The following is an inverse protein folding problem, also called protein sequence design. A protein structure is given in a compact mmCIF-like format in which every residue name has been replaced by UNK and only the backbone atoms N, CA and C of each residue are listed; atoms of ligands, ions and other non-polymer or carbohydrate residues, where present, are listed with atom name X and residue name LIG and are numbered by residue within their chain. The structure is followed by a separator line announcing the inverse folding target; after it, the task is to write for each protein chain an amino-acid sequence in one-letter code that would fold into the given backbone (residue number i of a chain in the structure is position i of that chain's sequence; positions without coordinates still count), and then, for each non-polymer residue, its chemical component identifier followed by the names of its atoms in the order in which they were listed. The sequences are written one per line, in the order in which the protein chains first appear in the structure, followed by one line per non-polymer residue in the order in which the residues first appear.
data_IF_390623102071
#
_entry.id   IF_390623102071
#
_cell.length_a   1.000
_cell.length_b   1.000
_cell.length_c   1.000
_cell.angle_alpha   90.00
_cell.angle_beta   90.00
_cell.angle_gamma   90.00
#
_symmetry.space_group_name_H-M   'P 1'
#
loop_
_entity.id
_entity.type
_entity.pdbx_description
1 polymer ?
#
# COMPACT_ATOMS: atom_id res chain seq x y z
N UNK A 1 42.29 10.49 3.37
CA UNK A 1 41.37 9.82 2.98
C UNK A 1 40.40 10.50 3.94
N UNK A 2 39.52 11.57 3.20
CA UNK A 2 38.50 12.87 4.21
C UNK A 2 37.34 11.47 4.28
N UNK A 3 36.89 11.23 5.66
CA UNK A 3 35.36 10.78 5.71
C UNK A 3 34.72 11.70 5.15
N UNK A 4 34.15 12.18 4.30
CA UNK A 4 32.96 12.70 3.94
C UNK A 4 31.90 12.39 5.44
N UNK A 5 31.49 13.30 6.43
CA UNK A 5 31.00 12.99 6.78
C UNK A 5 29.00 13.61 6.49
N UNK A 6 28.41 12.19 5.48
CA UNK A 6 27.20 13.06 5.06
C UNK A 6 26.32 13.51 5.90
N UNK A 7 26.31 14.74 6.00
CA UNK A 7 25.47 15.52 7.23
C UNK A 7 23.98 14.56 6.80
N UNK A 8 23.62 13.91 8.13
CA UNK A 8 22.19 12.97 7.81
C UNK A 8 21.40 14.33 7.86
N UNK A 9 20.58 14.34 7.14
CA UNK A 9 19.36 15.24 7.17
C UNK A 9 18.49 15.20 8.24
N UNK A 10 18.12 16.38 8.71
CA UNK A 10 17.47 16.26 9.98
C UNK A 10 15.88 15.70 10.45
N UNK A 11 15.40 14.95 11.08
CA UNK A 11 14.19 14.31 11.20
C UNK A 11 13.44 15.55 10.93
N UNK A 12 12.59 15.99 10.28
CA UNK A 12 10.95 16.49 10.32
C UNK A 12 9.50 15.73 10.91
N UNK A 13 9.67 16.71 12.53
CA UNK A 13 8.33 16.19 13.04
C UNK A 13 7.42 17.43 13.03
N UNK A 14 6.43 17.14 12.48
CA UNK A 14 5.05 18.14 12.56
C UNK A 14 4.02 17.70 13.56
N UNK A 15 3.96 18.35 13.94
CA UNK A 15 2.24 18.72 15.03
C UNK A 15 1.84 19.39 14.28
N UNK A 16 0.24 18.87 13.94
CA UNK A 16 -0.48 19.33 13.35
C UNK A 16 -1.73 19.68 13.69
N UNK A 17 -1.98 20.59 14.53
CA UNK A 17 -3.17 21.42 15.44
C UNK A 17 -4.28 21.54 14.49
N UNK A 18 -5.08 20.71 14.04
CA UNK A 18 -6.81 21.15 13.57
C UNK A 18 -7.45 21.55 14.41
N UNK A 19 -7.85 23.03 14.53
CA UNK A 19 -8.92 23.59 15.02
C UNK A 19 -10.08 23.83 14.15
N UNK A 20 -10.10 23.04 13.42
CA UNK A 20 -11.91 23.65 12.72
C UNK A 20 -12.90 22.98 13.20
N UNK A 21 -13.74 23.99 13.10
CA UNK A 21 -15.10 23.82 13.79
C UNK A 21 -16.21 22.74 13.01
N UNK A 22 -15.75 22.10 12.17
CA UNK A 22 -15.93 20.84 11.73
C UNK A 22 -15.24 19.31 11.69
N UNK A 23 -13.98 19.38 11.99
CA UNK A 23 -13.20 18.51 12.81
C UNK A 23 -12.20 18.65 13.25
N UNK A 24 -12.15 18.57 14.30
CA UNK A 24 -11.31 18.77 16.06
C UNK A 24 -10.06 17.64 15.56
N UNK A 25 -8.90 17.77 15.35
CA UNK A 25 -8.02 16.61 14.53
C UNK A 25 -6.87 16.96 14.99
N UNK A 26 -6.01 16.29 16.05
CA UNK A 26 -4.58 15.92 16.02
C UNK A 26 -3.99 15.23 15.27
N UNK A 27 -3.21 15.74 13.85
CA UNK A 27 -1.94 15.15 13.47
C UNK A 27 -0.67 15.11 13.66
N UNK A 28 0.21 14.11 13.74
CA UNK A 28 1.41 14.16 13.57
C UNK A 28 1.90 13.24 12.27
N UNK A 29 2.79 14.33 11.78
CA UNK A 29 3.73 13.67 10.42
C UNK A 29 5.28 13.80 10.75
N UNK A 30 5.72 12.75 10.42
CA UNK A 30 7.15 12.47 10.19
C UNK A 30 8.10 12.15 9.21
N UNK A 31 8.85 12.97 8.76
CA UNK A 31 9.37 12.74 7.60
C UNK A 31 10.82 12.48 7.78
N UNK A 32 11.47 11.35 7.28
CA UNK A 32 13.44 11.73 7.02
C UNK A 32 13.67 10.89 5.87
N UNK A 33 13.82 11.96 4.76
CA UNK A 33 14.50 11.65 3.44
C UNK A 33 15.08 10.35 3.64
N UNK A 34 16.64 10.06 4.14
CA UNK A 34 17.26 9.16 4.31
C UNK A 34 16.37 7.81 4.85
N UNK A 35 15.78 7.82 5.60
CA UNK A 35 14.91 6.64 6.08
C UNK A 35 15.52 6.59 7.74
N UNK A 36 14.27 6.18 8.54
CA UNK A 36 14.90 5.63 9.80
C UNK A 36 15.26 4.09 9.92
N UNK A 37 16.40 3.84 10.73
CA UNK A 37 16.70 2.56 10.75
C UNK A 37 16.33 1.87 11.63
N UNK A 38 15.93 0.65 11.86
CA UNK A 38 15.98 -0.36 13.18
C UNK A 38 14.76 0.47 14.14
N UNK A 39 13.57 0.65 13.60
CA UNK A 39 12.94 1.10 14.01
C UNK A 39 12.14 0.06 14.40
N UNK A 40 11.12 -0.16 16.20
CA UNK A 40 9.97 -1.68 16.49
C UNK A 40 11.40 -2.62 16.60
N UNK A 41 12.72 -2.26 16.57
CA UNK A 41 13.58 -4.00 16.71
C UNK A 41 13.67 -4.51 15.58
N UNK A 42 13.28 -3.67 14.12
CA UNK A 42 13.03 -4.56 13.04
C UNK A 42 15.20 -4.36 12.09
N UNK A 43 15.13 -5.14 11.64
CA UNK A 43 16.69 -5.35 10.76
C UNK A 43 16.94 -4.17 10.39
N UNK A 44 18.18 -3.82 9.78
CA UNK A 44 18.83 -2.57 8.92
C UNK A 44 18.37 -2.63 7.84
N UNK A 45 17.76 -3.47 7.22
CA UNK A 45 17.24 -3.56 5.74
C UNK A 45 16.39 -2.87 5.77
N UNK A 46 15.42 -2.30 7.05
CA UNK A 46 13.87 -1.75 6.90
C UNK A 46 14.47 -0.42 7.54
N UNK A 47 13.76 0.67 6.31
CA UNK A 47 13.65 1.92 6.75
C UNK A 47 12.66 2.69 6.58
N UNK A 48 12.50 3.86 7.66
CA UNK A 48 10.88 4.29 7.60
C UNK A 48 10.94 5.72 7.29
N UNK A 49 10.44 5.96 5.75
CA UNK A 49 10.98 7.39 5.51
C UNK A 49 10.10 8.67 5.66
N UNK A 50 8.29 7.93 5.75
CA UNK A 50 7.27 9.15 6.46
C UNK A 50 6.23 8.00 7.22
N UNK A 51 5.59 8.92 8.45
CA UNK A 51 5.00 8.39 8.92
C UNK A 51 3.97 9.42 9.53
N UNK A 52 2.72 9.23 9.19
CA UNK A 52 1.70 10.35 9.66
C UNK A 52 0.32 9.62 10.09
N UNK A 53 0.63 10.30 11.48
CA UNK A 53 -0.81 9.64 12.68
C UNK A 53 -1.73 10.82 12.35
N UNK A 54 -3.08 10.25 12.70
CA UNK A 54 -3.79 11.39 12.86
C UNK A 54 -4.65 11.21 14.30
N UNK A 55 -5.08 11.53 14.64
CA UNK A 55 -6.58 11.47 15.54
C UNK A 55 -7.26 12.29 15.45
N UNK A 56 -8.45 11.85 15.23
CA UNK A 56 -10.06 12.98 15.45
C UNK A 56 -10.44 12.68 16.62
N UNK A 57 -10.50 13.66 17.59
CA UNK A 57 -11.58 13.92 18.54
C UNK A 57 -12.40 14.93 18.63
N UNK A 58 -13.06 14.59 19.40
CA UNK A 58 -14.18 16.07 19.94
C UNK A 58 -14.02 16.69 21.23
N UNK A 59 -13.39 17.39 21.27
CA UNK A 59 -12.78 18.17 22.73
C UNK A 59 -13.16 17.76 23.81
N UNK A 60 -14.62 18.40 24.09
CA UNK A 60 -15.42 18.30 25.16
C UNK A 60 -15.37 16.72 25.66
N UNK A 61 -15.60 15.64 24.64
CA UNK A 61 -15.73 14.23 25.44
C UNK A 61 -14.36 13.70 25.35
N UNK A 62 -13.42 14.34 24.84
CA UNK A 62 -11.77 14.21 24.81
C UNK A 62 -11.44 14.03 25.84
N UNK A 63 -11.85 15.72 26.50
CA UNK A 63 -11.69 15.64 28.00
C UNK A 63 -12.10 15.17 28.86
N UNK A 64 -13.31 15.12 28.84
CA UNK A 64 -14.21 14.32 29.63
C UNK A 64 -14.07 12.81 30.10
N UNK A 65 -13.50 12.15 29.02
CA UNK A 65 -13.65 10.24 28.80
C UNK A 65 -12.60 9.90 28.29
N UNK A 66 -11.51 10.93 27.79
CA UNK A 66 -9.97 10.34 27.24
C UNK A 66 -10.72 10.12 25.56
N UNK A 67 -11.87 9.76 24.87
CA UNK A 67 -12.19 9.08 23.87
C UNK A 67 -11.60 9.83 22.95
N UNK A 68 -10.91 9.05 21.61
CA UNK A 68 -10.58 9.41 20.41
C UNK A 68 -11.64 8.81 19.02
N UNK A 69 -12.21 9.79 18.56
CA UNK A 69 -13.55 8.86 17.33
C UNK A 69 -12.41 8.57 16.54
N UNK A 70 -11.51 9.08 15.85
CA UNK A 70 -10.58 8.30 14.55
C UNK A 70 -9.29 8.53 14.83
N UNK A 71 -8.56 6.79 14.42
CA UNK A 71 -6.96 6.67 14.53
C UNK A 71 -6.87 6.53 12.72
N UNK A 72 -5.63 7.31 12.75
CA UNK A 72 -4.81 7.19 10.98
C UNK A 72 -4.17 6.69 11.28
N UNK A 73 -2.85 5.83 10.53
CA UNK A 73 -1.62 5.95 10.28
C UNK A 73 -1.38 5.07 8.91
N UNK A 74 -0.48 6.40 8.76
CA UNK A 74 -0.04 6.35 7.10
C UNK A 74 1.39 5.93 6.88
N UNK A 75 2.16 4.51 6.96
CA UNK A 75 3.12 4.68 6.57
C UNK A 75 4.35 4.48 5.32
N UNK A 76 5.20 4.69 4.68
CA UNK A 76 6.02 4.69 3.89
C UNK A 76 7.47 3.87 4.04
N UNK A 77 7.52 2.63 3.80
CA UNK A 77 8.55 1.78 4.40
C UNK A 77 9.51 1.85 2.97
N UNK A 78 10.57 1.57 3.26
CA UNK A 78 11.00 0.71 1.79
C UNK A 78 12.32 -0.42 2.55
N UNK A 79 12.12 -1.27 2.24
CA UNK A 79 13.05 -2.49 1.90
C UNK A 79 14.27 -2.83 0.99
N UNK A 80 14.93 -2.38 1.03
CA UNK A 80 15.73 -2.63 -0.08
C UNK A 80 16.03 -1.24 -1.03
N UNK A 81 15.87 -1.39 -2.20
CA UNK A 81 15.41 -0.50 -3.08
C UNK A 81 14.27 0.30 -3.82
N UNK A 82 13.44 -0.88 -3.19
CA UNK A 82 11.44 -0.99 -3.16
C UNK A 82 11.09 -0.14 -2.25
N UNK A 83 10.31 0.95 -2.60
CA UNK A 83 8.90 1.55 -1.60
C UNK A 83 7.79 1.02 -1.32
N UNK A 84 7.44 0.78 -0.27
CA UNK A 84 5.77 0.24 0.21
C UNK A 84 5.30 1.36 1.05
N UNK A 85 3.83 1.70 0.37
CA UNK A 85 3.02 2.21 1.10
C UNK A 85 1.90 2.08 2.03
N UNK A 86 1.63 1.93 2.98
CA UNK A 86 0.51 1.55 4.28
C UNK A 86 -0.58 2.49 4.69
N UNK A 87 -1.46 1.96 5.23
CA UNK A 87 -2.86 2.84 5.19
C UNK A 87 -3.30 2.22 6.33
N UNK A 88 -3.91 2.17 7.60
CA UNK A 88 -4.60 1.33 8.52
C UNK A 88 -5.14 3.14 8.92
N UNK A 89 -6.62 3.56 8.99
CA UNK A 89 -7.87 3.63 9.60
C UNK A 89 -8.61 3.20 10.42
N UNK A 90 -8.49 3.56 11.70
CA UNK A 90 -9.88 2.61 12.60
C UNK A 90 -10.97 3.66 12.96
N UNK A 91 -12.06 3.41 13.18
CA UNK A 91 -12.85 4.53 13.53
C UNK A 91 -14.12 3.31 14.67
N UNK A 92 -14.50 3.72 15.68
CA UNK A 92 -15.82 3.62 16.07
C UNK A 92 -16.90 2.50 15.04
N UNK A 93 -16.91 3.62 14.40
CA UNK A 93 -17.96 3.21 13.24
C UNK A 93 -17.50 2.62 12.37
N UNK A 94 -17.32 1.08 11.97
CA UNK A 94 -17.20 0.50 11.12
C UNK A 94 -17.24 0.71 10.04
N UNK A 95 -18.00 1.51 9.39
CA UNK A 95 -18.10 2.23 8.09
C UNK A 95 -16.78 3.19 7.64
N UNK A 96 -16.14 3.75 8.39
CA UNK A 96 -14.71 4.75 8.92
C UNK A 96 -13.55 3.56 8.71
N UNK A 97 -13.54 2.38 8.54
CA UNK A 97 -12.07 1.38 7.92
C UNK A 97 -11.59 1.28 7.32
N UNK A 98 -11.09 1.44 7.09
CA UNK A 98 -9.72 1.39 5.85
C UNK A 98 -8.48 0.39 6.51
N UNK A 99 -7.72 -0.61 5.65
CA UNK A 99 -6.51 -1.19 5.27
C UNK A 99 -6.06 -1.09 3.90
N UNK A 100 -5.09 -0.05 3.73
CA UNK A 100 -4.50 -0.24 2.84
C UNK A 100 -2.98 -0.38 2.45
N UNK A 101 -2.74 -1.18 1.23
CA UNK A 101 -1.00 -1.65 1.26
C UNK A 101 -1.05 -1.40 -0.62
N UNK A 102 0.05 -0.49 -0.72
CA UNK A 102 0.38 -0.32 -2.16
C UNK A 102 1.84 -0.58 -2.30
N UNK A 103 2.24 -1.38 -3.30
CA UNK A 103 3.38 -1.76 -3.49
C UNK A 103 3.58 -1.46 -5.22
N UNK A 104 5.14 -0.66 -5.23
CA UNK A 104 5.64 -0.80 -6.89
C UNK A 104 5.63 -2.40 -7.52
N UNK A 105 6.31 -3.04 -6.96
CA UNK A 105 6.65 -4.42 -7.40
C UNK A 105 6.26 -5.21 -6.02
N UNK A 106 5.92 -6.55 -6.38
CA UNK A 106 5.43 -7.45 -5.25
C UNK A 106 5.29 -8.65 -6.04
N UNK A 107 6.25 -9.55 -5.42
CA UNK A 107 6.52 -11.17 -5.68
C UNK A 107 7.54 -11.97 -4.31
N UNK A 108 7.53 -13.15 -4.94
CA UNK A 108 7.93 -13.98 -3.90
C UNK A 108 8.92 -13.78 -2.88
N UNK A 109 10.11 -13.07 -4.06
CA UNK A 109 11.20 -12.81 -3.80
C UNK A 109 11.55 -11.49 -2.70
N UNK A 110 10.45 -10.38 -2.94
CA UNK A 110 10.11 -8.88 -1.80
C UNK A 110 9.73 -9.61 -0.75
N UNK A 111 9.11 -10.76 -0.25
CA UNK A 111 8.28 -11.16 0.79
C UNK A 111 8.91 -11.90 1.55
N UNK A 112 10.04 -12.74 0.37
CA UNK A 112 11.11 -13.19 1.52
C UNK A 112 12.57 -12.52 1.65
N UNK A 113 12.61 -11.61 1.10
CA UNK A 113 13.46 -10.14 0.97
C UNK A 113 13.18 -9.21 2.44
N UNK A 114 11.53 -8.81 2.25
CA UNK A 114 11.34 -8.40 3.85
C UNK A 114 11.73 -9.03 4.86
N UNK A 115 11.08 -10.38 4.71
CA UNK A 115 11.17 -11.14 6.39
C UNK A 115 12.76 -11.32 6.62
N UNK A 116 13.78 -11.50 5.61
CA UNK A 116 14.95 -11.52 5.81
C UNK A 116 15.75 -9.86 6.15
N UNK A 117 15.06 -9.26 5.80
CA UNK A 117 15.69 -7.71 6.18
C UNK A 117 15.04 -7.23 7.40
N UNK A 118 13.94 -7.87 7.73
CA UNK A 118 13.25 -7.31 8.89
C UNK A 118 13.93 -8.11 10.20
N UNK A 119 14.33 -9.25 10.14
CA UNK A 119 14.93 -10.38 10.89
C UNK A 119 15.96 -10.45 11.73
N UNK A 120 16.87 -9.12 9.99
CA UNK A 120 18.15 -9.12 10.16
C UNK A 120 19.20 -10.77 10.08
N UNK A 121 18.29 -11.86 9.92
CA UNK A 121 18.70 -12.94 9.61
C UNK A 121 19.08 -13.49 8.19
N UNK A 122 20.56 -14.32 8.39
CA UNK A 122 20.54 -14.94 6.16
C UNK A 122 19.86 -15.65 6.10
N UNK A 123 18.78 -15.68 5.60
CA UNK A 123 18.49 -16.88 5.12
C UNK A 123 18.45 -16.72 3.74
N UNK A 124 18.76 -18.30 2.26
CA UNK A 124 18.35 -17.84 1.11
C UNK A 124 16.97 -16.90 0.84
N UNK A 125 16.97 -16.05 0.08
CA UNK A 125 16.12 -15.42 -0.04
C UNK A 125 15.47 -16.07 -1.53
N UNK A 126 14.19 -16.54 -1.53
CA UNK A 126 13.56 -17.29 -2.69
C UNK A 126 13.67 -16.43 -4.07
N UNK A 127 14.82 -16.87 -4.37
CA UNK A 127 15.17 -16.38 -5.59
C UNK A 127 14.28 -16.85 -7.15
N UNK A 128 13.44 -15.90 -7.52
CA UNK A 128 12.02 -16.20 -8.86
C UNK A 128 10.80 -16.07 -7.98
N UNK A 129 10.29 -15.60 -9.09
CA UNK A 129 8.34 -15.55 -9.14
C UNK A 129 7.81 -16.29 -9.95
N UNK A 130 7.13 -17.07 -10.14
CA UNK A 130 6.42 -17.74 -10.92
C UNK A 130 5.84 -16.52 -11.80
N UNK A 131 5.33 -15.57 -11.14
CA UNK A 131 4.33 -14.36 -11.57
C UNK A 131 4.78 -13.00 -10.77
N UNK A 132 5.51 -11.95 -11.00
CA UNK A 132 5.79 -10.97 -10.49
C UNK A 132 5.07 -9.73 -11.08
N UNK A 133 4.51 -9.15 -9.68
CA UNK A 133 3.16 -8.37 -9.71
C UNK A 133 3.08 -6.51 -9.92
N UNK A 134 2.92 -6.24 -10.45
CA UNK A 134 3.38 -4.11 -10.25
C UNK A 134 2.53 -3.40 -10.05
N UNK A 135 2.89 -2.25 -9.42
CA UNK A 135 1.58 -1.58 -8.93
C UNK A 135 0.52 -2.32 -8.22
N UNK A 136 0.84 -2.65 -7.18
CA UNK A 136 -0.05 -3.47 -6.32
C UNK A 136 -0.90 -2.61 -5.84
N UNK A 137 -2.19 -2.35 -5.29
CA UNK A 137 -2.80 -1.60 -4.67
C UNK A 137 -3.93 -2.49 -4.00
N UNK A 138 -3.51 -3.01 -2.85
CA UNK A 138 -5.20 -3.98 -1.97
C UNK A 138 -5.69 -3.11 -0.65
N UNK A 139 -6.83 -3.13 -0.68
CA UNK A 139 -7.24 -2.31 0.44
C UNK A 139 -8.58 -3.43 0.69
N UNK A 140 -8.81 -3.37 1.63
CA UNK A 140 -10.40 -3.98 2.42
C UNK A 140 -11.17 -2.25 2.76
N UNK A 141 -12.09 -1.76 2.88
CA UNK A 141 -12.79 -0.68 3.24
C UNK A 141 -14.11 -1.24 3.36
N UNK A 142 -14.99 -0.08 4.65
CA UNK A 142 -16.29 -0.47 4.54
C UNK A 142 -17.03 1.14 3.87
N UNK A 143 -16.47 1.26 3.16
CA UNK A 143 -17.02 2.84 2.31
C UNK A 143 -16.29 4.03 3.09
N UNK A 144 -15.41 4.64 3.23
CA UNK A 144 -14.60 5.76 3.38
C UNK A 144 -13.93 6.58 2.39
N UNK A 145 -14.07 8.52 2.94
CA UNK A 145 -13.58 8.89 1.78
C UNK A 145 -12.13 9.38 2.37
N UNK A 146 -10.97 8.80 2.14
CA UNK A 146 -9.65 9.12 2.78
C UNK A 146 -8.66 10.03 1.80
N UNK A 147 -8.10 11.11 2.48
CA UNK A 147 -7.25 12.26 1.30
C UNK A 147 -7.94 12.33 -0.01
N UNK A 148 -9.13 12.96 0.05
CA UNK A 148 -9.71 12.99 -1.16
C UNK A 148 -9.96 11.96 -2.18
N UNK A 149 -9.59 10.73 -1.61
CA UNK A 149 -9.93 9.38 -2.47
C UNK A 149 -11.36 8.56 -1.78
N UNK A 150 -12.35 8.50 -2.61
CA UNK A 150 -13.24 7.40 -2.14
C UNK A 150 -12.88 5.76 -2.05
N UNK A 151 -13.27 5.14 -1.19
CA UNK A 151 -12.81 3.79 -0.77
C UNK A 151 -13.98 3.31 -0.78
N UNK A 152 -14.71 2.17 -1.93
CA UNK A 152 -15.69 1.84 -2.17
C UNK A 152 -15.58 0.73 -0.72
N UNK A 153 -16.89 0.19 -0.55
CA UNK A 153 -17.51 -0.99 0.87
C UNK A 153 -16.68 -1.85 0.18
N UNK A 154 -15.76 -2.77 0.47
CA UNK A 154 -15.18 -4.13 0.13
C UNK A 154 -13.73 -4.63 -0.13
N UNK A 155 -13.45 -5.24 -0.73
CA UNK A 155 -11.88 -6.00 -0.56
C UNK A 155 -11.69 -5.19 -2.29
N UNK A 156 -10.13 -4.70 -2.16
CA UNK A 156 -9.66 -4.71 -3.98
C UNK A 156 -8.80 -4.84 -3.97
N UNK A 157 -8.36 -5.58 -5.23
CA UNK A 157 -7.38 -6.42 -5.62
C UNK A 157 -6.96 -5.74 -7.06
N UNK A 158 -5.42 -4.65 -7.29
CA UNK A 158 -5.29 -3.81 -8.36
C UNK A 158 -3.81 -4.39 -8.17
N UNK A 159 -3.75 -4.82 -10.40
CA UNK A 159 -2.20 -4.77 -9.95
C UNK A 159 -1.92 -5.22 -11.67
N UNK A 160 -0.73 -5.53 -12.09
CA UNK A 160 -0.24 -5.54 -13.15
C UNK A 160 0.87 -6.89 -13.07
N UNK A 161 0.74 -8.04 -13.88
CA UNK A 161 0.99 -9.46 -13.95
C UNK A 161 1.83 -8.61 -15.24
N UNK A 162 3.19 -9.19 -15.07
CA UNK A 162 4.38 -8.96 -16.14
C UNK A 162 5.21 -10.70 -16.35
N UNK A 163 4.92 -11.49 -17.21
CA UNK A 163 5.67 -12.44 -17.83
C UNK A 163 5.99 -12.23 -19.06
N UNK A 164 7.48 -12.75 -19.28
CA UNK A 164 8.49 -11.71 -20.52
C UNK A 164 7.90 -10.94 -21.16
N UNK A 165 7.14 -10.79 -22.76
CA UNK A 165 6.20 -10.02 -23.01
C UNK A 165 4.93 -9.93 -22.49
N UNK A 166 4.70 -10.55 -21.85
CA UNK A 166 2.66 -10.72 -21.22
C UNK A 166 2.80 -9.89 -20.34
N UNK A 167 1.53 -9.17 -20.51
CA UNK A 167 0.78 -8.25 -19.41
C UNK A 167 -0.26 -8.56 -19.44
N UNK A 168 -0.70 -8.77 -17.99
CA UNK A 168 -2.01 -8.83 -17.67
C UNK A 168 -2.67 -7.81 -16.55
N UNK A 169 -3.16 -7.06 -16.73
CA UNK A 169 -4.02 -6.03 -15.65
C UNK A 169 -5.04 -6.76 -15.15
N UNK A 170 -4.98 -6.92 -13.88
CA UNK A 170 -6.17 -7.41 -13.20
C UNK A 170 -6.63 -6.16 -12.40
N UNK A 171 -8.06 -6.10 -12.04
CA UNK A 171 -8.78 -4.55 -11.32
C UNK A 171 -10.28 -5.83 -10.67
N UNK A 172 -9.74 -6.66 -9.39
CA UNK A 172 -10.87 -7.09 -8.27
C UNK A 172 -11.65 -6.49 -7.54
N UNK A 173 -12.70 -6.18 -7.22
CA UNK A 173 -13.68 -5.95 -6.35
C UNK A 173 -14.40 -7.43 -6.12
N UNK A 174 -14.17 -7.39 -4.18
CA UNK A 174 -15.70 -8.33 -3.79
C UNK A 174 -15.88 -7.30 -2.71
N UNK A 175 -17.36 -6.89 -2.76
CA UNK A 175 -18.39 -6.01 -1.95
C UNK A 175 -19.27 -7.28 -1.60
N UNK A 176 -20.00 -6.83 -0.07
CA UNK A 176 -21.37 -7.62 0.42
C UNK A 176 -22.01 -8.43 -0.50
N UNK A 177 -21.81 -7.51 -1.31
CA UNK A 177 -23.47 -7.46 -2.96
C UNK A 177 -22.86 -8.82 -4.37
N UNK A 178 -21.47 -8.30 -4.59
CA UNK A 178 -21.57 -8.73 -6.10
C UNK A 178 -19.64 -9.01 -5.86
N UNK A 179 -19.49 -9.75 -6.64
CA UNK A 179 -18.03 -10.27 -7.14
C UNK A 179 -17.64 -9.32 -8.23
N UNK A 180 -16.92 -8.84 -8.69
CA UNK A 180 -16.53 -7.84 -10.22
C UNK A 180 -14.74 -8.02 -10.21
N UNK A 181 -14.87 -9.11 -11.29
CA UNK A 181 -13.36 -9.18 -11.56
C UNK A 181 -13.11 -8.52 -13.70
N UNK A 182 -12.07 -7.42 -13.07
CA UNK A 182 -11.61 -7.57 -14.88
C UNK A 182 -10.21 -7.59 -14.81
N UNK A 183 -10.00 -8.44 -16.20
CA UNK A 183 -8.93 -8.31 -16.67
C UNK A 183 -8.63 -7.75 -17.96
N UNK A 184 -7.65 -7.35 -18.44
CA UNK A 184 -7.11 -7.09 -19.54
C UNK A 184 -5.34 -7.74 -20.14
N UNK A 185 -5.66 -8.52 -21.32
CA UNK A 185 -4.75 -9.50 -21.94
C UNK A 185 -4.75 -8.91 -23.41
N UNK A 186 -3.29 -8.71 -23.43
CA UNK A 186 -3.10 -8.27 -24.66
C UNK A 186 -2.41 -10.17 -25.69
N UNK A 187 -2.49 -9.46 -27.12
CA UNK A 187 -2.63 -11.10 -27.90
C UNK A 187 -0.91 -11.51 -28.12
N UNK A 188 -0.62 -12.48 -27.76
CA UNK A 188 0.57 -12.72 -28.29
C UNK A 188 1.29 -14.42 -28.60
N UNK A 189 2.19 -14.39 -28.78
CA UNK A 189 2.68 -15.30 -29.95
C UNK A 189 3.99 -16.40 -28.81
N UNK A 190 3.87 -17.66 -28.43
CA UNK A 190 5.01 -18.36 -28.29
C UNK A 190 5.29 -19.41 -29.47
N UNK A 191 5.93 -19.38 -29.59
CA UNK A 191 6.67 -20.40 -31.01
C UNK A 191 5.60 -20.43 -32.52
N UNK A 192 5.24 -21.44 -32.96
CA UNK A 192 4.13 -21.72 -33.02
C UNK A 192 2.53 -21.10 -32.94
N UNK A 193 2.15 -21.34 -31.08
CA UNK A 193 1.07 -20.95 -30.45
C UNK A 193 0.58 -19.26 -30.60
N UNK A 194 -0.55 -18.80 -31.37
CA UNK A 194 -0.36 -17.68 -31.66
C UNK A 194 -2.18 -17.70 -30.63
N UNK A 195 -1.84 -16.81 -29.11
CA UNK A 195 -3.03 -16.58 -28.44
C UNK A 195 -3.60 -15.19 -29.07
N UNK A 196 -4.95 -15.57 -29.34
CA UNK A 196 -5.54 -14.20 -30.37
C UNK A 196 -6.97 -14.02 -28.89
N UNK A 197 -6.83 -13.21 -29.24
CA UNK A 197 -8.08 -12.01 -28.09
C UNK A 197 -9.16 -12.76 -29.11
N UNK A 198 -10.69 -12.67 -28.27
CA UNK A 198 -11.82 -13.02 -29.74
C UNK A 198 -12.76 -12.34 -29.97
N UNK A 199 -12.07 -10.93 -29.66
CA UNK A 199 -12.06 -9.75 -30.86
C UNK A 199 -10.82 -9.59 -31.62
N UNK A 200 -10.50 -9.67 -33.22
CA UNK A 200 -9.30 -9.41 -33.92
C UNK A 200 -9.30 -7.88 -33.84
N UNK A 201 -9.82 -6.94 -33.35
CA UNK A 201 -9.95 -5.08 -33.70
C UNK A 201 -9.55 -4.85 -32.87
N UNK A 202 -9.93 -5.52 -31.48
CA UNK A 202 -9.49 -4.99 -29.91
C UNK A 202 -7.84 -5.15 -29.58
N UNK A 203 -7.28 -4.31 -29.09
CA UNK A 203 -5.99 -4.42 -28.68
C UNK A 203 -5.62 -4.89 -27.41
N UNK A 204 -6.35 -5.73 -26.59
CA UNK A 204 -6.60 -6.51 -26.10
C UNK A 204 -7.67 -7.10 -25.55
N UNK A 205 -8.07 -8.46 -25.02
CA UNK A 205 -9.53 -9.00 -24.20
C UNK A 205 -9.67 -8.43 -22.97
N UNK A 206 -10.95 -8.14 -23.13
CA UNK A 206 -11.52 -7.62 -21.27
C UNK A 206 -12.25 -8.76 -20.96
N UNK A 207 -11.90 -9.08 -19.81
CA UNK A 207 -12.81 -10.72 -18.89
C UNK A 207 -13.37 -9.62 -18.30
N UNK A 208 -14.53 -9.75 -18.51
CA UNK A 208 -15.43 -9.03 -17.34
C UNK A 208 -16.26 -10.28 -16.55
N UNK A 209 -15.91 -10.66 -15.25
CA UNK A 209 -16.48 -11.19 -14.84
C UNK A 209 -17.56 -11.06 -13.32
N UNK A 210 -19.10 -11.01 -13.70
CA UNK A 210 -19.89 -10.21 -12.45
C UNK A 210 -20.26 -11.64 -12.07
N UNK A 211 -20.56 -11.74 -10.86
CA UNK A 211 -21.38 -12.78 -10.20
C UNK A 211 -21.71 -12.12 -8.83
#
# INVERSE_FOLDING_TARGET
MQKEERLEEPLKLTLELGVDTVTESLGLLMEKAGGIRNLLGLGNGVRLYRLRGSISVKWPVFLSSGTIDTFGITTSIGINQDRYDATLIMDPTPANTLIQFVAPKLDMGHISGFIVSALDKEFETLKGSIIPFHGVDIYSSAGITYLRVFYPRGIRFKGEVRIFEWSAAMDAALSTMDFTFKSKMKNFRLGPLIVRCANPEEEGAVLDVEG
#
